data_IF_194054571881
#
_entry.id   IF_194054571881
#
_cell.length_a   1.000
_cell.length_b   1.000
_cell.length_c   1.000
_cell.angle_alpha   90.00
_cell.angle_beta   90.00
_cell.angle_gamma   90.00
#
_symmetry.space_group_name_H-M   'P 1'
#
loop_
_entity.id
_entity.type
_entity.pdbx_description
1 polymer ?
#
# COMPACT_ATOMS: atom_id res chain seq x y z
N UNK A 1 -4.05 -0.30 14.58
CA UNK A 1 -3.01 -0.21 13.86
C UNK A 1 -2.26 0.75 13.77
N UNK A 2 -2.58 2.13 14.07
CA UNK A 2 -2.00 3.30 14.26
C UNK A 2 -0.74 3.30 14.91
N UNK A 3 -0.98 3.01 16.33
CA UNK A 3 -0.02 2.85 17.23
C UNK A 3 1.16 1.99 16.59
N UNK A 4 1.28 0.78 15.97
CA UNK A 4 1.96 0.00 15.54
C UNK A 4 3.29 0.60 14.44
N UNK A 5 1.70 1.21 13.24
CA UNK A 5 2.49 1.78 12.31
C UNK A 5 3.85 2.98 12.66
N UNK A 6 3.02 3.86 14.42
CA UNK A 6 3.86 5.11 14.33
C UNK A 6 4.74 4.05 15.13
N UNK A 7 5.00 3.05 15.90
CA UNK A 7 6.20 2.53 16.45
C UNK A 7 7.41 2.11 15.28
N UNK A 8 7.07 1.61 14.64
CA UNK A 8 7.71 0.87 12.97
C UNK A 8 8.10 2.15 11.97
N UNK A 9 7.57 3.47 12.34
CA UNK A 9 7.69 4.29 11.46
C UNK A 9 9.22 5.01 12.99
N UNK A 10 8.61 5.05 14.24
CA UNK A 10 9.49 5.38 14.72
C UNK A 10 11.27 4.60 15.33
N UNK A 11 11.29 3.18 14.75
CA UNK A 11 12.38 2.35 14.79
C UNK A 11 12.75 2.39 13.76
N UNK A 12 12.05 2.11 13.01
CA UNK A 12 12.37 2.01 11.48
C UNK A 12 12.61 3.31 10.34
N UNK A 13 12.56 4.38 10.52
CA UNK A 13 12.02 5.59 10.35
C UNK A 13 13.64 6.03 8.47
N UNK A 14 15.11 5.52 9.55
CA UNK A 14 16.34 5.29 8.99
C UNK A 14 16.37 5.07 8.10
N UNK A 15 15.60 3.71 8.57
CA UNK A 15 15.99 2.91 7.08
C UNK A 15 14.89 3.27 5.95
N UNK A 16 13.32 3.19 6.57
CA UNK A 16 12.56 4.03 4.84
C UNK A 16 12.79 5.26 4.86
N UNK A 17 13.30 6.24 5.14
CA UNK A 17 13.80 7.44 4.73
C UNK A 17 15.02 7.08 4.02
N UNK A 18 15.91 6.55 4.17
CA UNK A 18 17.46 5.86 3.29
C UNK A 18 17.06 5.41 1.94
N UNK A 19 16.12 4.55 2.22
CA UNK A 19 14.97 3.28 0.67
C UNK A 19 14.36 4.08 0.19
N UNK A 20 14.40 5.46 0.61
CA UNK A 20 12.78 6.33 0.09
C UNK A 20 11.38 5.80 0.38
N UNK A 21 11.28 4.97 1.26
CA UNK A 21 9.95 4.29 0.87
C UNK A 21 9.16 5.44 2.68
N UNK A 22 8.06 5.17 2.35
CA UNK A 22 6.82 5.92 3.47
C UNK A 22 5.64 4.89 3.80
N UNK A 23 5.41 4.88 5.51
CA UNK A 23 4.02 4.40 5.58
C UNK A 23 2.85 4.98 5.01
N UNK A 24 1.99 4.81 4.01
CA UNK A 24 0.76 5.53 4.09
C UNK A 24 -0.25 5.25 5.06
N UNK A 25 -1.18 5.74 4.83
CA UNK A 25 -2.48 5.61 6.21
C UNK A 25 -3.31 5.17 5.59
N UNK A 26 -4.29 4.04 5.99
CA UNK A 26 -5.25 3.69 5.12
C UNK A 26 -6.13 4.15 4.44
N UNK A 27 -6.82 5.15 5.16
CA UNK A 27 -7.82 6.07 4.64
C UNK A 27 -7.46 6.04 3.20
N UNK A 28 -6.06 6.22 2.88
CA UNK A 28 -5.74 6.27 1.08
C UNK A 28 -6.50 5.56 -0.03
N UNK A 29 -6.53 4.33 0.55
CA UNK A 29 -6.53 3.61 -0.14
C UNK A 29 -8.54 3.56 -0.60
N UNK A 30 -8.97 3.25 0.75
CA UNK A 30 -9.97 3.37 0.87
C UNK A 30 -10.65 4.92 0.09
N UNK A 31 -9.82 5.98 0.07
CA UNK A 31 -10.50 7.37 -0.37
C UNK A 31 -10.34 7.01 -1.45
N UNK A 32 -8.82 6.57 -2.32
CA UNK A 32 -9.23 6.37 -4.06
C UNK A 32 -10.27 5.37 -4.15
N UNK A 33 -10.55 4.17 -3.44
CA UNK A 33 -11.98 3.01 -4.00
C UNK A 33 -12.84 3.34 -4.42
N UNK A 34 -13.28 4.53 -3.17
CA UNK A 34 -14.38 5.10 -2.88
C UNK A 34 -15.04 6.42 -3.95
N UNK A 35 -13.33 6.99 -4.95
CA UNK A 35 -13.94 8.16 -5.73
C UNK A 35 -13.84 7.23 -7.08
N UNK A 36 -12.75 5.81 -7.07
CA UNK A 36 -12.79 5.17 -8.34
C UNK A 36 -14.12 5.02 -9.11
N UNK A 37 -15.39 5.07 -8.47
CA UNK A 37 -16.33 4.64 -9.96
C UNK A 37 -16.58 5.43 -10.44
N UNK A 38 -16.63 6.98 -9.88
CA UNK A 38 -16.59 8.31 -10.54
C UNK A 38 -15.38 8.73 -11.89
N UNK A 39 -14.31 7.92 -11.30
CA UNK A 39 -12.67 8.63 -12.26
C UNK A 39 -13.50 7.57 -13.65
N UNK A 40 -13.46 6.69 -13.10
CA UNK A 40 -13.64 5.36 -14.29
C UNK A 40 -14.82 5.74 -15.51
N UNK A 41 -15.68 6.34 -15.74
CA UNK A 41 -16.50 7.15 -16.35
C UNK A 41 -16.41 8.41 -16.52
N UNK A 42 -15.38 9.11 -15.94
CA UNK A 42 -14.96 10.43 -16.18
C UNK A 42 -13.94 10.20 -17.77
N UNK A 43 -14.81 11.60 -18.32
CA UNK A 43 -13.76 11.55 -19.91
C UNK A 43 -12.55 12.13 -19.61
N UNK A 44 -11.94 13.10 -19.32
CA UNK A 44 -10.94 13.58 -19.16
C UNK A 44 -10.16 13.25 -17.50
N UNK A 45 -9.70 12.24 -17.62
CA UNK A 45 -8.88 11.47 -16.44
C UNK A 45 -7.86 12.26 -15.78
N UNK A 46 -7.18 13.32 -16.79
CA UNK A 46 -6.18 14.37 -16.90
C UNK A 46 -6.19 15.18 -15.45
N UNK A 47 -7.71 15.49 -15.95
CA UNK A 47 -7.91 16.82 -15.00
C UNK A 47 -8.57 16.45 -13.82
N UNK A 48 -9.19 14.89 -13.75
CA UNK A 48 -9.72 14.50 -12.13
C UNK A 48 -9.09 14.88 -11.37
N UNK A 49 -9.96 15.55 -9.83
CA UNK A 49 -9.63 15.83 -8.69
C UNK A 49 -9.88 14.84 -7.70
N UNK A 50 -8.90 14.54 -7.24
CA UNK A 50 -9.08 13.42 -6.35
C UNK A 50 -9.40 13.70 -4.76
N UNK A 51 -9.41 15.09 -4.82
CA UNK A 51 -9.77 15.74 -3.63
C UNK A 51 -8.40 16.20 -2.55
N UNK A 52 -8.40 16.87 -1.69
CA UNK A 52 -7.77 17.35 -0.87
C UNK A 52 -6.91 16.01 0.06
N UNK A 53 -7.50 15.33 0.63
CA UNK A 53 -6.91 14.26 1.20
C UNK A 53 -5.81 13.44 0.03
N UNK A 54 -6.59 13.04 -0.25
CA UNK A 54 -5.26 11.77 -1.68
C UNK A 54 -4.63 12.99 -1.72
N UNK A 55 -4.64 14.54 -2.30
CA UNK A 55 -3.09 15.22 -2.71
C UNK A 55 -2.52 15.32 -1.37
N UNK A 56 -3.13 15.52 0.22
CA UNK A 56 -2.23 15.69 0.93
C UNK A 56 -1.93 14.41 1.38
N UNK A 57 -1.79 13.16 0.54
CA UNK A 57 -0.99 11.73 0.93
C UNK A 57 0.00 12.07 -0.45
N UNK A 58 -0.60 12.13 -1.44
CA UNK A 58 0.58 12.51 -1.89
C UNK A 58 1.85 13.13 -2.44
N UNK A 59 1.08 14.56 -1.75
CA UNK A 59 2.02 16.03 -1.66
C UNK A 59 2.75 15.67 0.14
N UNK A 60 2.65 15.27 0.51
CA UNK A 60 3.09 14.95 1.94
C UNK A 60 3.09 16.51 3.01
N UNK A 61 1.84 16.78 2.56
CA UNK A 61 1.49 18.42 3.75
C UNK A 61 0.73 18.18 4.72
N UNK A 62 -0.11 16.66 5.00
CA UNK A 62 -0.37 16.43 5.77
C UNK A 62 0.53 15.64 7.45
N UNK A 63 0.51 16.74 8.43
CA UNK A 63 1.14 16.51 9.87
C UNK A 63 2.24 17.33 9.90
N UNK A 64 2.54 19.14 9.38
CA UNK A 64 3.08 19.57 10.99
C UNK A 64 4.83 19.36 10.97
N UNK A 65 5.41 18.41 9.79
CA UNK A 65 7.03 18.22 9.46
C UNK A 65 7.12 19.04 8.35
N UNK A 66 8.49 19.93 7.98
CA UNK A 66 8.85 19.80 7.04
C UNK A 66 9.90 18.01 6.51
N UNK A 67 8.86 17.50 6.10
CA UNK A 67 9.60 16.52 5.66
C UNK A 67 9.34 16.29 3.70
N UNK A 68 10.45 16.87 2.96
CA UNK A 68 10.12 16.70 1.46
C UNK A 68 9.42 15.74 1.03
N UNK A 69 8.34 15.33 0.89
CA UNK A 69 7.48 14.44 0.24
C UNK A 69 7.77 13.89 -0.83
N UNK A 70 8.84 13.37 -1.08
CA UNK A 70 8.91 12.13 -2.67
C UNK A 70 7.91 11.43 -2.46
N UNK A 71 6.54 11.60 -2.99
CA UNK A 71 6.19 10.31 -3.08
C UNK A 71 6.63 10.23 -4.62
N UNK A 72 7.52 9.06 -4.07
CA UNK A 72 8.71 9.27 -5.39
C UNK A 72 10.30 8.51 -4.87
N UNK A 73 9.68 6.79 -4.71
CA UNK A 73 10.44 5.50 -4.37
C UNK A 73 9.94 5.04 -4.00
N UNK A 74 10.11 3.44 -4.91
CA UNK A 74 9.42 2.43 -4.36
C UNK A 74 9.58 1.70 -3.43
N UNK A 75 8.35 0.94 -2.97
CA UNK A 75 8.55 -0.39 -1.83
C UNK A 75 7.98 0.17 -0.57
N UNK A 76 6.64 -0.07 -0.13
CA UNK A 76 5.75 -0.66 0.68
C UNK A 76 4.77 0.27 1.71
N UNK A 77 4.11 -0.10 1.29
CA UNK A 77 2.28 0.72 1.61
C UNK A 77 2.18 -0.51 2.69
N UNK A 78 1.42 -0.15 3.92
CA UNK A 78 0.47 -0.85 4.95
C UNK A 78 -1.10 -0.10 4.87
N UNK A 79 -1.66 -0.99 3.98
CA UNK A 79 -2.91 -0.38 3.57
C UNK A 79 -4.58 -1.85 4.69
N UNK A 80 -5.17 -0.79 4.54
CA UNK A 80 -6.42 -1.67 5.34
C UNK A 80 -6.93 -1.85 4.50
N UNK A 81 -7.60 -3.14 4.66
CA UNK A 81 -8.31 -3.44 3.68
C UNK A 81 -9.82 -3.40 3.98
N UNK A 82 -9.99 -1.86 4.62
CA UNK A 82 -11.63 -1.71 4.59
C UNK A 82 -12.00 -1.45 3.42
N UNK A 83 -13.15 -2.55 2.44
CA UNK A 83 -13.45 -3.48 3.12
C UNK A 83 -13.62 -4.77 2.26
N UNK A 84 -12.99 -5.83 2.47
CA UNK A 84 -12.26 -7.33 2.10
C UNK A 84 -13.40 -8.29 2.54
N UNK A 85 -14.52 -7.54 3.35
CA UNK A 85 -15.25 -8.22 4.55
C UNK A 85 -14.75 -8.54 5.34
N UNK A 86 -15.21 -7.31 6.16
CA UNK A 86 -15.15 -7.30 7.67
C UNK A 86 -14.10 -7.31 8.69
N UNK A 87 -13.10 -8.32 8.55
CA UNK A 87 -12.03 -9.12 9.63
C UNK A 87 -10.90 -9.36 9.09
N UNK A 88 -10.23 -9.33 7.45
CA UNK A 88 -8.87 -9.82 7.13
C UNK A 88 -7.93 -8.09 6.76
N UNK A 89 -6.84 -8.19 7.31
CA UNK A 89 -5.71 -7.60 6.71
C UNK A 89 -4.42 -8.25 5.80
N UNK A 90 -4.07 -7.37 4.72
CA UNK A 90 -3.22 -7.70 4.08
C UNK A 90 -2.39 -6.17 4.18
N UNK A 91 -0.83 -6.56 3.96
CA UNK A 91 -0.08 -5.03 3.17
C UNK A 91 -0.50 -5.54 1.99
N UNK A 92 0.40 -4.08 1.03
CA UNK A 92 0.35 -3.43 0.01
C UNK A 92 1.34 -2.98 -0.91
N UNK A 93 2.59 -3.08 -1.28
CA UNK A 93 3.98 -2.63 -1.34
C UNK A 93 3.42 -2.25 -2.91
N UNK A 94 3.32 -0.99 -2.74
CA UNK A 94 3.07 -0.27 -4.26
C UNK A 94 4.46 0.16 -4.38
N UNK A 95 5.22 -0.33 -6.08
CA UNK A 95 6.10 -0.12 -6.78
C UNK A 95 5.84 1.16 -7.68
N UNK A 96 6.36 2.37 -7.42
CA UNK A 96 5.65 3.77 -8.24
C UNK A 96 6.23 3.26 -9.80
N UNK A 97 7.53 3.27 -9.55
CA UNK A 97 8.43 2.85 -10.86
C UNK A 97 8.50 1.50 -11.75
N UNK A 98 8.45 0.49 -10.76
CA UNK A 98 8.03 -0.59 -11.25
C UNK A 98 6.51 -0.28 -11.65
N UNK A 99 5.51 0.32 -11.59
CA UNK A 99 4.39 0.16 -11.50
C UNK A 99 3.81 -0.90 -11.83
N UNK A 100 3.95 -1.07 -9.95
CA UNK A 100 3.28 -2.49 -9.45
C UNK A 100 3.26 -2.49 -8.41
N UNK A 101 2.13 -3.64 -7.61
CA UNK A 101 1.65 -3.44 -6.39
C UNK A 101 1.86 -5.21 -5.71
N UNK A 102 2.28 -5.61 -5.02
CA UNK A 102 2.65 -6.79 -4.18
C UNK A 102 1.37 -6.49 -3.25
N UNK A 103 0.92 -7.92 -2.67
CA UNK A 103 0.04 -7.83 -1.92
C UNK A 103 0.60 -8.97 -0.84
N UNK A 104 1.06 -8.60 0.26
CA UNK A 104 1.28 -9.26 1.09
C UNK A 104 0.44 -10.11 2.65
N UNK A 105 -0.40 -11.64 1.74
CA UNK A 105 -1.28 -11.75 2.66
C UNK A 105 -1.17 -12.77 3.26
N UNK A 106 -1.13 -12.77 5.09
CA UNK A 106 -1.21 -13.74 6.36
C UNK A 106 -2.31 -14.59 5.94
N UNK A 107 -3.09 -14.43 5.22
CA UNK A 107 -4.24 -15.49 5.72
C UNK A 107 -4.96 -15.78 4.26
N UNK A 108 -4.56 -16.42 3.37
CA UNK A 108 -5.11 -16.86 1.89
C UNK A 108 -6.43 -17.41 1.98
N UNK A 109 -6.72 -17.98 2.76
CA UNK A 109 -7.82 -19.11 2.50
C UNK A 109 -9.25 -18.27 2.74
N UNK A 110 -8.86 -17.04 3.54
CA UNK A 110 -9.74 -16.47 4.16
C UNK A 110 -10.36 -15.62 2.70
N UNK A 111 -9.60 -15.09 1.84
CA UNK A 111 -9.63 -14.79 0.36
C UNK A 111 -8.97 -15.61 -0.76
N UNK A 112 -9.51 -16.68 -0.73
CA UNK A 112 -9.22 -17.70 -1.58
C UNK A 112 -9.60 -17.09 -3.23
N UNK A 113 -10.42 -16.31 -3.48
CA UNK A 113 -10.72 -16.20 -4.68
C UNK A 113 -10.15 -14.52 -5.47
N UNK A 114 -9.36 -14.88 -6.49
CA UNK A 114 -8.59 -13.72 -7.05
C UNK A 114 -9.45 -12.81 -7.68
N UNK A 115 -10.65 -13.15 -7.67
CA UNK A 115 -11.36 -12.18 -8.20
C UNK A 115 -11.90 -11.54 -7.43
N UNK A 116 -12.02 -11.51 -5.78
CA UNK A 116 -11.88 -11.00 -4.78
C UNK A 116 -11.30 -9.64 -4.74
N UNK A 117 -10.02 -10.25 -4.57
CA UNK A 117 -8.32 -9.20 -5.04
C UNK A 117 -8.59 -8.33 -6.01
N UNK A 118 -9.03 -9.11 -7.31
CA UNK A 118 -8.99 -8.21 -8.27
C UNK A 118 -9.39 -7.37 -8.24
N UNK A 119 -11.09 -7.24 -7.83
CA UNK A 119 -11.75 -6.03 -7.79
C UNK A 119 -11.18 -5.14 -6.73
N UNK A 120 -10.83 -5.68 -5.75
CA UNK A 120 -10.02 -4.60 -4.62
C UNK A 120 -9.02 -3.70 -5.39
N UNK A 121 -7.82 -4.09 -5.96
CA UNK A 121 -7.02 -3.99 -6.11
C UNK A 121 -7.48 -3.18 -8.02
N UNK A 122 -8.33 -3.52 -8.58
CA UNK A 122 -8.71 -2.48 -9.83
C UNK A 122 -8.53 -1.09 -9.34
N UNK A 123 -9.50 -0.80 -8.43
CA UNK A 123 -9.12 0.78 -7.87
C UNK A 123 -7.97 1.30 -7.59
N UNK A 124 -7.06 0.66 -6.97
CA UNK A 124 -5.51 1.14 -7.08
C UNK A 124 -4.72 1.11 -7.97
N UNK A 125 -4.88 -0.02 -8.62
CA UNK A 125 -3.92 -0.19 -9.85
C UNK A 125 -4.14 0.86 -11.17
N UNK A 126 -5.10 0.94 -10.78
CA UNK A 126 -6.13 1.81 -12.15
C UNK A 126 -6.11 3.33 -11.53
N UNK A 127 -5.91 3.66 -10.65
CA UNK A 127 -6.20 5.42 -10.40
C UNK A 127 -4.49 6.03 -10.25
N UNK A 128 -3.68 5.05 -9.05
CA UNK A 128 -2.32 5.46 -8.79
C UNK A 128 -1.78 5.98 -10.09
N UNK A 129 -1.46 5.81 -11.16
CA UNK A 129 -0.41 6.68 -11.86
C UNK A 129 -1.35 7.95 -12.63
N UNK A 130 -2.81 8.43 -12.75
CA UNK A 130 -3.25 9.30 -12.65
C UNK A 130 -3.09 10.16 -11.48
N UNK A 131 -3.07 9.72 -10.22
CA UNK A 131 -2.80 10.88 -8.92
C UNK A 131 -1.76 11.05 -8.94
N UNK A 132 -0.34 10.27 -9.36
CA UNK A 132 0.99 10.57 -9.14
C UNK A 132 1.09 11.55 -10.55
N UNK A 133 0.41 11.84 -11.63
CA UNK A 133 0.54 12.26 -12.65
C UNK A 133 -0.04 14.00 -12.25
N UNK A 134 -1.10 13.95 -11.88
CA UNK A 134 -1.73 14.99 -11.02
C UNK A 134 -1.01 15.57 -10.06
N UNK A 135 -0.21 15.22 -9.02
CA UNK A 135 -0.04 16.06 -7.89
C UNK A 135 1.36 16.05 -7.57
N UNK A 136 2.11 14.99 -8.10
CA UNK A 136 3.58 14.86 -8.36
C UNK A 136 4.19 15.80 -9.39
N UNK A 137 5.36 16.56 -8.81
CA UNK A 137 5.46 17.49 -9.54
C UNK A 137 6.35 17.21 -11.08
N UNK A 138 5.71 17.83 -12.39
CA UNK A 138 6.67 17.46 -13.66
C UNK A 138 7.81 16.43 -13.79
N UNK A 139 8.94 16.68 -12.97
CA UNK A 139 10.05 16.89 -12.38
C UNK A 139 9.99 15.66 -12.04
N UNK A 140 9.17 14.64 -11.97
CA UNK A 140 9.18 13.12 -11.91
C UNK A 140 8.47 12.46 -12.36
N UNK A 141 6.92 13.09 -13.09
CA UNK A 141 6.14 12.46 -13.67
C UNK A 141 6.35 12.27 -15.41
N UNK A 142 7.22 13.09 -15.80
CA UNK A 142 7.90 13.14 -17.08
C UNK A 142 7.73 11.86 -17.79
N UNK A 143 8.26 10.58 -16.83
CA UNK A 143 8.83 9.40 -17.35
C UNK A 143 7.59 8.72 -17.04
N UNK A 144 6.72 8.93 -16.22
CA UNK A 144 5.65 8.16 -15.59
C UNK A 144 4.34 7.82 -17.00
N UNK A 145 3.98 6.48 -17.15
CA UNK A 145 2.75 6.37 -17.75
C UNK A 145 1.26 6.41 -17.19
N UNK A 146 0.44 6.40 -17.48
CA UNK A 146 -0.96 6.31 -16.95
C UNK A 146 -0.98 4.78 -17.02
N UNK A 147 -0.77 3.99 -17.66
CA UNK A 147 -1.17 2.68 -17.73
C UNK A 147 -1.43 2.02 -16.39
N UNK A 148 -2.37 1.19 -16.39
CA UNK A 148 -2.66 0.45 -14.76
C UNK A 148 -1.43 -0.28 -14.35
N UNK A 149 -1.37 -0.57 -13.45
CA UNK A 149 0.11 -1.08 -12.89
C UNK A 149 -0.38 -2.03 -12.55
N UNK A 150 0.31 -3.32 -12.47
CA UNK A 150 0.37 -4.83 -12.26
C UNK A 150 0.30 -5.04 -11.12
N UNK A 151 -0.21 -6.07 -10.70
CA UNK A 151 -0.48 -7.00 -9.22
C UNK A 151 -0.20 -8.07 -9.03
N UNK A 152 -0.11 -8.59 -8.11
CA UNK A 152 0.15 -9.93 -8.03
C UNK A 152 0.18 -10.18 -6.20
N UNK A 153 -0.21 -11.11 -5.50
CA UNK A 153 -0.18 -12.23 -4.42
C UNK A 153 0.58 -12.71 -4.24
N UNK A 154 2.06 -12.51 -3.35
CA UNK A 154 3.09 -12.64 -2.93
C UNK A 154 2.41 -14.40 -2.42
N UNK A 155 3.22 -15.06 -3.04
CA UNK A 155 3.20 -16.50 -2.75
C UNK A 155 4.15 -16.91 -1.79
N UNK A 156 4.11 -18.20 -0.85
CA UNK A 156 5.60 -19.15 -0.06
C UNK A 156 4.99 -17.94 1.15
N UNK A 157 4.81 -17.05 1.99
CA UNK A 157 4.53 -16.16 3.09
C UNK A 157 3.55 -17.18 3.95
N UNK A 158 4.25 -16.57 5.13
CA UNK A 158 3.65 -17.57 6.45
C UNK A 158 2.02 -17.35 6.35
N UNK A 159 0.78 -18.27 6.67
CA UNK A 159 -0.33 -18.53 6.75
C UNK A 159 -0.45 -18.30 8.26
N UNK A 160 -1.22 -17.28 8.21
CA UNK A 160 -2.23 -17.00 10.22
C UNK A 160 -2.97 -17.89 10.43
N UNK A 161 -2.62 -19.26 11.38
CA UNK A 161 -3.23 -20.16 11.46
C UNK A 161 -4.37 -19.43 12.68
N UNK A 162 -4.32 -18.22 13.25
CA UNK A 162 -5.07 -17.76 14.25
C UNK A 162 -5.77 -16.84 13.80
N UNK A 163 -7.15 -17.09 14.07
CA UNK A 163 -8.35 -15.57 13.55
C UNK A 163 -7.90 -14.77 14.88
N UNK A 164 -7.98 -13.30 13.87
CA UNK A 164 -8.00 -12.42 14.98
C UNK A 164 -6.14 -11.69 14.53
N UNK A 165 -5.55 -12.63 14.43
CA UNK A 165 -3.56 -11.63 14.07
C UNK A 165 -3.23 -11.21 13.03
N UNK A 166 -3.98 -11.41 11.39
CA UNK A 166 -3.71 -10.91 10.36
C UNK A 166 -3.65 -9.59 10.06
N UNK A 167 -3.89 -8.30 11.51
CA UNK A 167 -3.14 -7.11 11.48
C UNK A 167 -1.89 -7.69 12.04
N UNK A 168 -1.06 -7.69 12.58
CA UNK A 168 0.31 -7.80 13.41
C UNK A 168 0.97 -8.33 12.26
N UNK A 169 0.40 -9.66 11.86
CA UNK A 169 0.92 -10.52 10.73
C UNK A 169 1.19 -9.46 9.44
N UNK A 170 0.42 -8.49 8.59
CA UNK A 170 0.40 -7.57 7.76
C UNK A 170 1.74 -6.25 7.99
N UNK A 171 1.45 -6.25 9.44
CA UNK A 171 2.46 -5.05 9.89
C UNK A 171 3.81 -5.54 10.01
N UNK A 172 4.24 -6.86 10.50
CA UNK A 172 5.64 -7.59 10.43
C UNK A 172 5.93 -7.90 9.19
N UNK A 173 5.01 -8.16 8.23
CA UNK A 173 5.50 -8.31 6.56
C UNK A 173 6.32 -7.30 5.82
N UNK A 174 5.38 -6.03 6.26
CA UNK A 174 5.68 -5.02 5.53
C UNK A 174 7.43 -4.18 6.54
N UNK A 175 7.51 -4.48 7.93
CA UNK A 175 8.44 -4.40 8.51
C UNK A 175 10.26 -4.90 7.77
N UNK A 176 9.13 -6.58 7.58
CA UNK A 176 10.46 -7.55 6.62
C UNK A 176 10.63 -7.15 5.40
N UNK A 177 9.68 -6.86 4.88
CA UNK A 177 10.12 -6.33 3.22
C UNK A 177 10.87 -4.99 3.31
N UNK A 178 10.15 -3.78 4.15
CA UNK A 178 11.67 -2.55 4.25
C UNK A 178 13.05 -3.01 4.92
N UNK A 179 12.95 -4.14 5.36
CA UNK A 179 14.51 -4.98 5.33
C UNK A 179 14.97 -5.79 4.32
N UNK A 180 14.34 -5.75 3.50
CA UNK A 180 14.51 -6.91 2.05
C UNK A 180 14.56 -8.51 2.33
N UNK A 181 14.00 -8.94 4.05
CA UNK A 181 13.98 -10.36 4.30
C UNK A 181 12.75 -11.29 3.56
N UNK A 182 12.28 -10.83 2.31
CA UNK A 182 11.11 -11.73 1.62
C UNK A 182 11.26 -12.96 2.35
N UNK A 183 12.63 -13.54 1.81
CA UNK A 183 12.62 -14.92 1.80
C UNK A 183 12.51 -15.63 3.40
N UNK A 184 13.12 -14.75 4.26
CA UNK A 184 12.59 -15.21 5.98
C UNK A 184 10.79 -15.07 6.23
N UNK A 185 10.00 -14.29 5.55
CA UNK A 185 8.76 -14.08 5.36
C UNK A 185 7.93 -15.46 6.11
N UNK A 186 8.08 -16.98 5.28
CA UNK A 186 7.93 -17.61 4.58
C UNK A 186 7.87 -18.55 6.27
N UNK A 187 9.47 -18.15 7.08
CA UNK A 187 9.75 -18.49 8.47
C UNK A 187 8.92 -18.07 9.81
N UNK A 188 8.16 -16.86 9.46
CA UNK A 188 7.35 -16.41 10.74
C UNK A 188 6.18 -17.81 11.27
N UNK A 189 6.41 -17.73 12.85
CA UNK A 189 5.70 -19.17 13.09
C UNK A 189 4.64 -18.55 14.50
N UNK A 190 3.61 -19.05 14.62
CA UNK A 190 3.11 -19.11 15.97
C UNK A 190 3.36 -19.52 17.32
N UNK A 191 4.58 -20.21 17.04
CA UNK A 191 5.09 -20.33 18.15
C UNK A 191 6.12 -19.88 18.99
N UNK A 192 5.65 -19.25 20.09
CA UNK A 192 6.30 -18.34 20.81
C UNK A 192 7.90 -19.00 21.39
N UNK A 193 9.14 -17.86 21.34
CA UNK A 193 10.41 -18.63 22.04
C UNK A 193 10.34 -19.46 23.38
N UNK A 194 10.09 -20.69 23.30
CA UNK A 194 10.14 -21.55 24.52
C UNK A 194 11.22 -21.46 24.63
#
# INVERSE_FOLDING_TARGET
MEVIMTMLWRRRGEVLVKDRAVFVESAFTSLVASMYPVFKICDDKSAFDWGNNVRSFVSGKSQGKKTEVRICDERGHVVRPDELGNDHWVGLVIDIPGSYVEVLDPYVDYNHKEAVVEAYMEPVVQSMPWILKRYVGPNVTTHMTTNAYGWARTGGLYQNTRAGDCRPCAAKFLEMHAHRLHEEMSTVTDEGCG
#
